data_IF_752255940647
#
_entry.id   IF_752255940647
#
_cell.length_a   1.000
_cell.length_b   1.000
_cell.length_c   1.000
_cell.angle_alpha   90.00
_cell.angle_beta   90.00
_cell.angle_gamma   90.00
#
_symmetry.space_group_name_H-M   'P 1'
#
loop_
_entity.id
_entity.type
_entity.pdbx_description
1 polymer ?
#
# COMPACT_ATOMS: atom_id res chain seq x y z
N UNK A 1 -22.01 12.70 -76.94
CA UNK A 1 -20.85 12.57 -76.65
C UNK A 1 -20.54 12.08 -74.84
N UNK A 2 -20.65 10.21 -75.18
CA UNK A 2 -20.69 9.46 -74.19
C UNK A 2 -19.34 9.75 -72.92
N UNK A 3 -18.92 9.91 -71.94
CA UNK A 3 -17.68 9.95 -71.49
C UNK A 3 -17.51 8.47 -70.33
N UNK A 4 -17.23 7.84 -70.61
CA UNK A 4 -17.29 6.25 -69.81
C UNK A 4 -16.49 6.83 -68.70
N UNK A 5 -16.50 6.45 -67.38
CA UNK A 5 -15.47 6.61 -66.39
C UNK A 5 -14.84 5.47 -66.07
N UNK A 6 -13.08 5.32 -66.22
CA UNK A 6 -12.82 4.36 -65.70
C UNK A 6 -12.92 3.51 -64.21
N UNK A 7 -13.47 2.26 -64.03
CA UNK A 7 -12.95 2.16 -63.08
C UNK A 7 -11.54 1.62 -62.35
N UNK A 8 -11.42 2.42 -61.37
CA UNK A 8 -10.01 2.47 -60.46
C UNK A 8 -10.47 1.58 -59.73
N UNK A 9 -10.09 -0.24 -59.63
CA UNK A 9 -9.37 -1.01 -58.71
C UNK A 9 -9.17 -0.36 -57.63
N UNK A 10 -9.70 -0.74 -56.58
CA UNK A 10 -9.30 -0.49 -55.02
C UNK A 10 -8.42 -1.60 -54.62
N UNK A 11 -7.32 -1.60 -54.89
CA UNK A 11 -5.81 -2.80 -54.49
C UNK A 11 -6.44 -2.21 -52.73
N UNK A 12 -6.89 -3.39 -52.02
CA UNK A 12 -6.88 -3.07 -50.75
C UNK A 12 -5.32 -3.65 -50.06
N UNK A 13 -4.47 -2.75 -50.06
CA UNK A 13 -3.52 -2.69 -49.08
C UNK A 13 -3.80 -2.75 -47.67
N UNK A 14 -3.77 -4.53 -47.23
CA UNK A 14 -3.94 -5.12 -45.98
C UNK A 14 -2.95 -4.21 -44.72
N UNK A 15 -3.22 -4.11 -43.43
CA UNK A 15 -1.81 -3.56 -42.51
C UNK A 15 -0.44 -4.23 -42.97
N UNK A 16 0.26 -3.65 -42.72
CA UNK A 16 1.56 -4.41 -42.37
C UNK A 16 1.49 -5.06 -41.29
N UNK A 17 1.65 -6.52 -41.44
CA UNK A 17 1.84 -7.82 -40.26
C UNK A 17 2.89 -7.68 -39.72
N UNK A 18 2.92 -6.45 -38.71
CA UNK A 18 3.80 -6.30 -37.65
C UNK A 18 3.96 -7.51 -37.87
N UNK A 19 5.13 -8.30 -37.47
CA UNK A 19 5.82 -9.97 -36.85
C UNK A 19 6.27 -9.37 -35.18
N UNK A 20 5.24 -9.08 -34.63
CA UNK A 20 5.34 -9.13 -33.06
C UNK A 20 5.93 -10.39 -33.28
N UNK A 21 7.43 -10.66 -32.94
CA UNK A 21 8.26 -10.99 -32.19
C UNK A 21 8.49 -10.93 -30.77
N UNK A 22 7.15 -10.55 -30.15
CA UNK A 22 7.43 -10.64 -28.83
C UNK A 22 8.09 -11.91 -28.28
N UNK A 23 9.56 -11.63 -28.41
CA UNK A 23 10.40 -12.77 -26.96
C UNK A 23 9.44 -12.29 -25.65
N UNK A 24 9.16 -13.22 -25.08
CA UNK A 24 9.15 -12.75 -23.53
C UNK A 24 9.77 -13.24 -22.66
N UNK A 25 10.81 -12.00 -22.61
CA UNK A 25 11.60 -11.79 -21.87
C UNK A 25 11.11 -11.53 -20.21
N UNK A 26 10.03 -12.68 -19.86
CA UNK A 26 9.96 -12.96 -18.52
C UNK A 26 10.76 -14.01 -18.23
N UNK A 27 11.90 -13.57 -17.53
CA UNK A 27 12.79 -14.69 -17.12
C UNK A 27 11.41 -14.36 -15.77
N UNK A 28 10.92 -15.49 -15.44
CA UNK A 28 10.40 -15.67 -14.26
C UNK A 28 10.91 -16.60 -13.16
N UNK A 29 11.73 -15.36 -12.59
CA UNK A 29 12.39 -16.16 -11.31
C UNK A 29 11.74 -16.77 -10.52
N UNK A 30 10.79 -18.01 -10.57
CA UNK A 30 10.21 -19.35 -9.97
C UNK A 30 11.53 -18.81 -8.99
N UNK A 31 11.50 -18.13 -7.86
CA UNK A 31 11.89 -18.27 -6.74
C UNK A 31 11.30 -19.76 -6.11
N UNK A 32 11.24 -21.20 -6.32
CA UNK A 32 11.15 -22.28 -5.21
C UNK A 32 11.26 -21.89 -4.19
N UNK A 33 10.48 -21.60 -3.56
CA UNK A 33 10.56 -20.90 -2.05
C UNK A 33 11.15 -22.13 -1.14
N UNK A 34 12.45 -21.79 -0.45
CA UNK A 34 13.55 -22.53 0.50
C UNK A 34 13.43 -23.80 0.90
N UNK A 35 11.56 -23.64 1.59
CA UNK A 35 11.37 -24.83 2.60
C UNK A 35 10.78 -25.98 2.06
N UNK A 36 10.88 -26.17 0.95
CA UNK A 36 10.74 -27.19 -0.17
C UNK A 36 12.09 -27.79 -0.53
N UNK A 37 12.66 -27.17 -1.13
CA UNK A 37 13.88 -27.62 -1.56
C UNK A 37 14.66 -28.31 -0.20
N UNK A 38 14.75 -27.44 0.86
CA UNK A 38 15.77 -27.87 2.37
C UNK A 38 15.39 -28.69 3.17
N UNK A 39 14.17 -29.33 3.25
CA UNK A 39 14.30 -30.91 3.66
C UNK A 39 14.40 -32.17 2.97
N UNK A 40 14.92 -31.74 1.43
CA UNK A 40 14.61 -33.02 0.13
C UNK A 40 16.05 -33.04 0.24
N UNK A 41 17.03 -31.91 0.74
CA UNK A 41 18.55 -32.64 0.35
C UNK A 41 19.00 -32.23 1.33
N UNK A 42 18.62 -33.03 2.77
CA UNK A 42 19.10 -33.21 3.98
C UNK A 42 19.98 -34.80 3.69
N UNK A 43 20.99 -34.34 2.59
CA UNK A 43 22.21 -35.29 2.27
C UNK A 43 23.44 -34.13 1.77
N UNK A 44 22.89 -33.48 1.61
CA UNK A 44 24.15 -31.96 0.96
C UNK A 44 23.97 -30.87 1.80
N UNK A 45 25.35 -29.90 1.89
CA UNK A 45 25.07 -28.97 2.51
C UNK A 45 25.06 -27.75 1.44
N UNK A 46 23.93 -26.94 1.44
CA UNK A 46 23.98 -25.85 0.58
C UNK A 46 25.29 -24.89 0.23
N UNK A 47 26.17 -24.96 -0.70
CA UNK A 47 26.71 -24.15 -0.96
C UNK A 47 26.54 -23.08 -2.01
N UNK A 48 25.24 -22.12 -1.62
CA UNK A 48 24.75 -21.30 -2.43
C UNK A 48 25.04 -20.22 -1.46
N UNK A 49 24.66 -19.00 -2.27
CA UNK A 49 24.84 -17.69 -2.02
C UNK A 49 24.23 -17.44 -0.38
N UNK A 50 22.91 -18.15 -0.09
CA UNK A 50 22.89 -17.94 1.50
C UNK A 50 23.71 -18.60 2.39
N UNK A 51 24.59 -19.63 2.28
CA UNK A 51 25.42 -20.07 3.06
C UNK A 51 26.87 -19.06 3.24
N UNK A 52 27.35 -17.97 2.25
CA UNK A 52 28.05 -16.94 1.99
C UNK A 52 27.30 -16.11 2.71
N UNK A 53 26.38 -15.53 2.80
CA UNK A 53 25.51 -14.85 4.06
C UNK A 53 25.49 -14.81 4.86
N UNK A 54 25.56 -16.42 5.71
CA UNK A 54 25.79 -16.68 7.06
C UNK A 54 26.89 -16.48 6.93
N UNK A 55 27.97 -16.30 6.84
CA UNK A 55 29.45 -15.41 7.02
C UNK A 55 29.57 -14.01 7.61
N UNK A 56 29.80 -13.71 9.25
CA UNK A 56 29.61 -12.47 9.95
C UNK A 56 30.04 -11.53 8.62
N UNK A 57 31.36 -12.00 8.59
CA UNK A 57 32.17 -11.06 7.58
C UNK A 57 32.17 -10.43 5.82
N UNK A 58 31.65 -11.47 5.56
CA UNK A 58 31.08 -11.78 4.71
C UNK A 58 29.51 -11.13 4.23
N UNK A 59 28.62 -11.26 4.93
CA UNK A 59 27.36 -10.23 5.12
C UNK A 59 27.87 -8.56 5.19
N UNK A 60 28.93 -8.67 6.31
CA UNK A 60 29.22 -7.06 6.48
C UNK A 60 29.68 -6.61 4.89
N UNK A 61 30.73 -7.33 4.39
CA UNK A 61 31.22 -6.59 3.08
C UNK A 61 30.43 -6.29 2.23
N UNK A 62 29.26 -7.27 2.18
CA UNK A 62 28.48 -7.74 1.33
C UNK A 62 27.17 -5.90 1.51
N UNK A 63 27.21 -6.20 2.60
CA UNK A 63 26.35 -4.90 3.15
C UNK A 63 26.86 -3.84 2.63
N UNK A 64 28.23 -3.62 2.81
CA UNK A 64 29.18 -2.49 2.64
C UNK A 64 29.26 -1.95 1.40
N UNK A 65 29.71 -3.00 0.23
CA UNK A 65 29.49 -3.38 -0.86
C UNK A 65 28.11 -3.30 -2.01
N UNK A 66 26.87 -3.09 -1.02
CA UNK A 66 25.67 -3.14 -1.61
C UNK A 66 25.06 -1.28 -1.28
N UNK A 67 25.79 -0.86 -0.09
CA UNK A 67 25.57 0.49 0.45
C UNK A 67 26.47 1.21 -0.23
N UNK A 68 27.41 1.21 -0.64
CA UNK A 68 28.54 1.49 -1.81
C UNK A 68 28.01 2.12 -3.48
N UNK A 69 27.39 0.71 -4.01
CA UNK A 69 26.62 0.87 -5.23
C UNK A 69 25.60 1.23 -5.61
N UNK A 70 25.06 1.38 -4.03
CA UNK A 70 23.53 2.42 -4.11
C UNK A 70 23.70 3.44 -3.38
N UNK A 71 25.37 4.06 -3.26
CA UNK A 71 25.52 5.64 -3.00
C UNK A 71 25.53 6.11 -4.24
N UNK A 72 24.81 6.82 -4.65
CA UNK A 72 25.32 8.12 -6.21
C UNK A 72 26.22 9.12 -5.73
N UNK A 73 27.10 8.73 -4.39
CA UNK A 73 27.34 9.44 -3.62
C UNK A 73 29.17 9.44 -3.90
N UNK A 74 29.36 8.18 -4.29
CA UNK A 74 30.87 7.94 -4.41
C UNK A 74 31.42 9.03 -5.66
N UNK A 75 30.89 9.45 -6.76
CA UNK A 75 31.22 10.55 -7.73
C UNK A 75 30.50 11.88 -7.95
N UNK A 76 29.56 11.81 -6.96
CA UNK A 76 29.14 13.47 -6.71
C UNK A 76 30.10 14.54 -6.77
N UNK A 77 30.03 15.59 -7.63
CA UNK A 77 31.06 17.14 -7.69
C UNK A 77 30.84 17.53 -6.58
N UNK A 78 30.22 17.51 -5.44
CA UNK A 78 30.43 18.22 -3.96
C UNK A 78 30.16 16.88 -3.18
N UNK A 79 30.88 15.85 -3.06
CA UNK A 79 31.02 15.07 -1.97
C UNK A 79 32.27 15.81 -1.40
N UNK A 80 33.42 16.26 -1.71
CA UNK A 80 34.55 16.76 -0.74
C UNK A 80 33.75 17.64 -0.12
N UNK A 81 32.99 18.96 -0.41
CA UNK A 81 32.07 19.88 0.64
C UNK A 81 31.49 19.22 1.13
N UNK A 82 29.98 18.08 0.98
CA UNK A 82 29.45 17.81 2.01
C UNK A 82 30.30 17.03 3.20
N UNK A 83 31.34 16.66 2.81
CA UNK A 83 32.10 15.98 3.90
C UNK A 83 33.08 17.14 4.67
N UNK A 84 33.19 18.05 3.94
CA UNK A 84 34.04 19.12 4.74
C UNK A 84 32.93 20.59 5.69
N UNK A 85 31.83 20.22 4.90
CA UNK A 85 30.34 20.75 5.53
C UNK A 85 30.03 20.05 6.75
N UNK A 86 29.62 18.48 6.60
CA UNK A 86 29.65 17.89 7.80
C UNK A 86 30.96 17.96 8.73
N UNK A 87 30.74 18.90 9.84
CA UNK A 87 31.87 19.12 11.00
C UNK A 87 31.81 17.72 11.53
N UNK A 88 32.61 16.47 11.59
CA UNK A 88 33.10 15.73 12.39
C UNK A 88 31.84 14.69 12.96
N UNK A 89 30.79 14.89 11.93
CA UNK A 89 29.43 13.80 12.15
C UNK A 89 29.38 13.13 10.92
N UNK A 90 29.97 11.61 11.25
CA UNK A 90 30.10 10.70 10.36
C UNK A 90 28.10 10.23 10.40
N UNK A 91 27.77 10.23 8.88
CA UNK A 91 26.22 9.46 8.79
C UNK A 91 26.40 8.37 9.32
N UNK A 92 27.33 7.55 9.40
CA UNK A 92 27.38 6.05 10.40
C UNK A 92 27.55 6.42 11.42
N UNK A 93 27.31 8.19 12.31
CA UNK A 93 26.87 7.72 13.86
C UNK A 93 26.12 8.37 13.97
N UNK A 94 24.52 8.62 13.48
CA UNK A 94 23.43 8.63 13.79
C UNK A 94 22.92 7.98 14.44
N UNK A 95 23.33 7.63 15.29
CA UNK A 95 23.09 6.52 16.84
C UNK A 95 22.66 8.01 17.32
N UNK A 96 20.83 8.00 17.40
CA UNK A 96 20.22 8.99 18.12
C UNK A 96 20.68 8.23 19.47
N UNK A 97 20.61 9.32 20.49
CA UNK A 97 20.50 9.27 21.92
C UNK A 97 19.76 7.85 22.85
N UNK A 98 18.77 7.76 21.48
CA UNK A 98 17.75 6.73 21.71
C UNK A 98 17.96 5.31 21.56
N UNK A 99 18.89 5.26 20.62
CA UNK A 99 19.54 4.03 20.10
C UNK A 99 20.58 2.97 21.31
N UNK A 100 21.22 4.17 22.00
CA UNK A 100 22.03 3.78 23.01
C UNK A 100 21.29 2.73 24.32
N UNK A 101 19.85 2.62 24.34
CA UNK A 101 18.72 2.09 25.10
C UNK A 101 18.09 1.24 24.16
N UNK A 102 18.40 0.62 23.24
CA UNK A 102 17.76 -1.07 22.46
C UNK A 102 18.24 -1.68 22.47
N UNK A 103 17.77 -2.85 22.82
CA UNK A 103 18.16 -4.50 22.94
C UNK A 103 19.31 -4.46 21.60
N UNK A 104 20.32 -5.35 21.38
CA UNK A 104 20.89 -5.59 20.41
C UNK A 104 20.02 -6.57 19.09
N UNK A 105 18.74 -6.72 19.73
CA UNK A 105 17.99 -7.35 18.26
C UNK A 105 16.90 -6.44 17.97
N UNK A 106 16.52 -5.42 19.05
CA UNK A 106 16.01 -3.93 18.18
C UNK A 106 16.90 -3.42 17.36
N UNK A 107 18.30 -3.18 17.77
CA UNK A 107 18.97 -2.83 17.01
C UNK A 107 19.58 -3.26 15.74
N UNK A 108 19.54 -4.63 15.84
CA UNK A 108 19.24 -5.53 14.27
C UNK A 108 18.27 -5.21 13.74
N UNK A 109 16.72 -5.19 14.48
CA UNK A 109 16.08 -5.30 13.38
C UNK A 109 15.61 -3.73 12.90
N UNK A 110 16.13 -2.67 13.77
CA UNK A 110 15.91 -1.53 13.37
C UNK A 110 17.15 -1.48 11.42
N UNK A 111 18.06 -1.66 12.04
CA UNK A 111 19.04 -2.03 11.00
C UNK A 111 18.94 -2.64 9.73
N UNK A 112 17.88 -3.38 10.24
CA UNK A 112 17.30 -4.42 8.65
C UNK A 112 15.96 -3.52 8.03
N UNK A 113 15.39 -2.41 8.73
CA UNK A 113 14.75 -1.70 8.21
C UNK A 113 15.34 -0.29 7.51
N UNK A 114 16.38 0.06 7.59
CA UNK A 114 17.17 0.76 7.01
C UNK A 114 17.76 0.26 6.01
N UNK A 115 17.51 -0.92 5.21
CA UNK A 115 18.21 -0.68 3.64
C UNK A 115 17.94 0.54 3.48
N UNK A 116 18.76 1.11 2.64
CA UNK A 116 19.17 2.53 2.25
C UNK A 116 18.10 2.75 1.06
N UNK A 117 16.88 3.32 1.43
CA UNK A 117 15.81 3.31 0.52
C UNK A 117 16.38 4.49 -1.11
N UNK A 118 17.40 3.94 -1.27
CA UNK A 118 18.40 4.87 -2.78
C UNK A 118 16.90 4.28 -4.22
N UNK A 119 16.62 5.30 -4.72
CA UNK A 119 16.15 5.54 -5.71
C UNK A 119 16.49 3.91 -6.48
N UNK A 120 17.81 3.37 -6.80
CA UNK A 120 17.99 2.53 -7.59
C UNK A 120 17.97 0.82 -6.74
N UNK A 121 17.88 0.77 -5.55
CA UNK A 121 17.70 -0.43 -4.36
C UNK A 121 15.89 -0.46 -4.70
N UNK A 122 15.40 0.74 -4.47
CA UNK A 122 13.96 0.61 -4.74
C UNK A 122 13.06 0.55 -5.86
N UNK A 123 13.80 0.62 -7.10
CA UNK A 123 13.17 1.00 -8.05
C UNK A 123 12.97 -0.40 -8.71
N UNK A 124 13.53 -1.48 -8.42
CA UNK A 124 12.88 -2.79 -8.85
C UNK A 124 11.79 -3.15 -8.46
N UNK A 125 11.16 -2.34 -7.15
CA UNK A 125 9.95 -2.95 -6.63
C UNK A 125 8.96 -1.39 -6.59
N UNK A 126 9.18 -0.71 -6.97
CA UNK A 126 8.63 0.78 -7.27
C UNK A 126 8.07 1.07 -8.48
N UNK A 127 8.81 0.41 -9.45
CA UNK A 127 8.91 0.64 -10.85
C UNK A 127 9.35 -0.30 -11.44
N UNK A 128 8.64 -1.81 -11.31
CA UNK A 128 8.73 -3.15 -12.05
C UNK A 128 8.70 -2.77 -13.82
N UNK A 129 7.57 -1.75 -14.55
CA UNK A 129 7.80 -1.63 -15.97
C UNK A 129 7.58 0.09 -15.99
N UNK A 130 9.22 0.24 -16.60
CA UNK A 130 9.31 1.75 -16.81
C UNK A 130 8.37 1.83 -17.91
N UNK A 131 8.73 1.18 -18.81
CA UNK A 131 7.79 1.44 -20.38
C UNK A 131 6.53 1.89 -20.10
N UNK A 132 5.72 1.11 -19.72
CA UNK A 132 4.42 1.21 -19.58
C UNK A 132 4.13 2.90 -18.67
N UNK A 133 4.51 3.30 -17.67
CA UNK A 133 4.87 4.29 -17.19
C UNK A 133 5.00 5.74 -17.46
N UNK A 134 6.01 5.47 -18.54
CA UNK A 134 6.26 6.42 -19.45
C UNK A 134 5.29 7.20 -20.66
N UNK A 135 5.08 5.43 -20.88
CA UNK A 135 3.60 6.16 -21.94
C UNK A 135 2.13 6.79 -21.53
N UNK A 136 1.92 6.02 -20.06
CA UNK A 136 1.16 6.48 -19.42
C UNK A 136 1.22 8.10 -19.07
N UNK A 137 2.68 8.63 -17.89
CA UNK A 137 3.18 9.97 -17.86
C UNK A 137 2.60 10.58 -19.64
N UNK A 138 3.21 10.04 -20.78
CA UNK A 138 3.06 11.48 -21.98
C UNK A 138 1.51 10.90 -21.77
N UNK A 139 0.55 10.10 -22.02
CA UNK A 139 -0.72 10.70 -22.10
C UNK A 139 -1.42 11.55 -20.74
N UNK A 140 -0.81 11.62 -19.77
CA UNK A 140 -1.46 12.55 -18.79
C UNK A 140 -0.74 13.64 -19.10
N UNK A 141 0.53 13.61 -19.76
CA UNK A 141 0.71 15.19 -20.10
C UNK A 141 0.21 15.81 -21.03
N UNK A 142 0.23 15.22 -21.97
CA UNK A 142 -1.02 15.60 -22.92
C UNK A 142 -2.01 16.20 -22.98
N UNK A 143 -3.14 14.58 -21.75
CA UNK A 143 -4.23 15.16 -21.70
C UNK A 143 -4.05 16.75 -20.53
N UNK A 144 -3.14 16.96 -19.88
CA UNK A 144 -3.00 18.41 -18.97
C UNK A 144 -2.94 19.27 -20.05
N UNK A 145 -1.59 19.35 -21.13
CA UNK A 145 -1.44 20.55 -21.73
C UNK A 145 -3.06 20.78 -22.96
N UNK A 146 -3.92 19.69 -23.42
CA UNK A 146 -4.99 20.16 -24.03
C UNK A 146 -5.96 20.61 -23.39
N UNK A 147 -6.04 20.48 -22.37
CA UNK A 147 -6.98 21.59 -20.99
C UNK A 147 -6.16 21.78 -19.83
N UNK A 148 -5.43 22.96 -19.63
CA UNK A 148 -4.64 22.91 -18.72
C UNK A 148 -5.28 23.54 -17.37
N UNK A 149 -6.91 24.10 -17.52
CA UNK A 149 -7.62 25.08 -16.52
C UNK A 149 -8.65 23.47 -16.00
N UNK A 150 -8.81 22.51 -16.91
CA UNK A 150 -9.83 21.46 -16.72
C UNK A 150 -9.54 20.56 -15.34
N UNK A 151 -9.79 21.09 -14.20
CA UNK A 151 -9.67 20.00 -12.97
C UNK A 151 -11.39 19.52 -12.70
N UNK A 152 -11.21 18.35 -12.57
CA UNK A 152 -12.61 17.88 -12.69
C UNK A 152 -13.05 17.74 -10.68
N UNK A 153 -13.89 17.76 -10.12
CA UNK A 153 -14.32 18.41 -9.16
C UNK A 153 -13.45 16.74 -7.74
N UNK A 154 -13.63 15.93 -8.76
CA UNK A 154 -12.74 14.94 -8.21
C UNK A 154 -11.19 14.77 -7.92
N UNK A 155 -10.74 15.15 -9.09
CA UNK A 155 -9.16 16.01 -9.32
C UNK A 155 -8.89 16.76 -7.69
N UNK A 156 -9.83 18.05 -7.71
CA UNK A 156 -9.63 18.99 -6.59
C UNK A 156 -9.72 18.43 -5.05
N UNK A 157 -10.91 17.57 -4.75
CA UNK A 157 -11.05 16.71 -3.78
C UNK A 157 -9.50 15.57 -3.25
N UNK A 158 -8.91 14.92 -4.29
CA UNK A 158 -7.98 14.49 -4.01
C UNK A 158 -6.48 15.09 -4.03
N UNK A 159 -6.75 16.19 -4.59
CA UNK A 159 -5.57 16.76 -4.42
C UNK A 159 -5.72 17.73 -3.22
N UNK A 160 -6.71 18.25 -2.48
CA UNK A 160 -7.31 18.64 -0.95
C UNK A 160 -7.39 18.27 0.23
N UNK A 161 -7.95 17.15 -0.10
CA UNK A 161 -8.23 16.79 1.20
C UNK A 161 -7.96 15.23 1.29
N UNK A 162 -7.57 14.96 2.61
CA UNK A 162 -6.71 13.94 2.86
C UNK A 162 -7.88 12.04 3.37
N UNK A 163 -7.63 11.31 2.17
CA UNK A 163 -8.07 9.99 3.00
C UNK A 163 -7.40 8.82 2.84
N UNK A 164 -7.66 8.06 3.89
CA UNK A 164 -7.01 6.66 4.49
C UNK A 164 -8.15 5.43 4.54
N UNK A 165 -7.72 4.73 3.52
CA UNK A 165 -8.24 3.84 3.46
C UNK A 165 -7.59 2.61 4.00
N UNK A 166 -8.32 1.50 5.11
CA UNK A 166 -8.15 0.42 5.97
C UNK A 166 -8.86 -0.10 5.11
N UNK A 167 -8.30 -1.48 5.42
CA UNK A 167 -9.30 -3.28 5.14
C UNK A 167 -8.92 -3.91 6.47
N UNK A 168 -9.96 -4.39 6.96
CA UNK A 168 -9.64 -5.50 7.50
C UNK A 168 -9.10 -6.64 7.33
N UNK A 169 -8.67 -8.08 7.91
CA UNK A 169 -8.42 -8.99 7.32
C UNK A 169 -10.12 -9.84 7.46
N UNK A 170 -9.50 -11.13 6.93
CA UNK A 170 -11.23 -11.58 6.31
C UNK A 170 -11.39 -12.81 7.77
N UNK A 171 -12.65 -12.06 8.64
CA UNK A 171 -13.13 -12.62 9.88
C UNK A 171 -14.29 -13.44 9.58
N UNK A 172 -14.47 -14.72 10.72
CA UNK A 172 -15.18 -15.88 10.30
C UNK A 172 -16.96 -15.25 10.44
N UNK A 173 -17.24 -14.54 10.21
CA UNK A 173 -18.24 -13.45 9.93
C UNK A 173 -19.23 -13.37 9.05
N UNK A 174 -20.79 -13.41 8.61
CA UNK A 174 -21.30 -12.90 7.78
C UNK A 174 -21.28 -11.62 7.60
N UNK A 175 -21.21 -11.02 5.96
CA UNK A 175 -21.41 -9.67 5.67
C UNK A 175 -22.75 -9.54 6.93
N UNK A 176 -24.12 -10.19 6.34
CA UNK A 176 -24.98 -9.30 6.73
C UNK A 176 -24.73 -8.79 8.59
N UNK A 177 -24.14 -9.65 9.73
CA UNK A 177 -23.57 -9.74 10.42
C UNK A 177 -23.30 -8.49 10.57
N UNK A 178 -21.92 -8.14 10.22
CA UNK A 178 -21.01 -7.46 10.15
C UNK A 178 -21.30 -6.28 9.87
N UNK A 179 -22.29 -5.84 8.73
CA UNK A 179 -22.78 -4.91 8.30
C UNK A 179 -23.52 -3.96 9.46
N UNK A 180 -24.26 -4.36 10.45
CA UNK A 180 -24.68 -3.79 11.37
C UNK A 180 -23.94 -3.03 12.19
N UNK A 181 -22.48 -3.54 12.10
CA UNK A 181 -21.55 -2.97 12.90
C UNK A 181 -20.81 -1.40 12.10
N UNK A 182 -20.87 -1.83 10.62
CA UNK A 182 -20.27 -1.01 9.98
C UNK A 182 -20.86 0.33 9.94
N UNK A 183 -22.36 -0.20 9.80
CA UNK A 183 -23.21 1.00 9.60
C UNK A 183 -23.64 1.95 11.16
N UNK A 184 -23.57 1.05 12.07
CA UNK A 184 -23.35 2.55 13.34
C UNK A 184 -22.26 3.05 13.56
N UNK A 185 -21.33 2.58 12.78
CA UNK A 185 -19.72 3.52 12.68
C UNK A 185 -19.77 4.56 11.84
N UNK A 186 -20.33 4.23 10.95
CA UNK A 186 -20.07 5.66 9.59
C UNK A 186 -20.64 6.55 9.89
N UNK A 187 -19.70 7.55 9.62
CA UNK A 187 -19.63 9.06 10.03
C UNK A 187 -20.05 9.55 11.78
N UNK A 188 -19.36 8.61 12.25
CA UNK A 188 -18.84 8.96 13.72
C UNK A 188 -17.83 9.58 13.66
N UNK A 189 -16.90 10.39 14.62
CA UNK A 189 -15.30 10.52 14.98
C UNK A 189 -14.42 9.41 15.15
N UNK A 190 -13.55 8.96 15.12
CA UNK A 190 -12.87 8.29 15.05
C UNK A 190 -12.68 7.49 16.87
N UNK A 191 -12.43 7.97 17.82
CA UNK A 191 -12.90 7.95 18.92
C UNK A 191 -13.96 7.40 19.58
N UNK A 192 -14.85 8.08 19.07
CA UNK A 192 -16.13 7.43 19.56
C UNK A 192 -16.61 6.42 18.86
N UNK A 193 -16.18 6.25 17.25
CA UNK A 193 -16.99 4.78 17.16
C UNK A 193 -15.27 3.93 17.94
N UNK A 194 -14.46 4.26 18.08
CA UNK A 194 -13.68 3.27 19.23
C UNK A 194 -14.08 2.99 20.65
N UNK A 195 -14.95 4.20 21.30
CA UNK A 195 -15.46 3.87 22.32
C UNK A 195 -16.79 3.21 22.00
N UNK A 196 -17.51 3.43 20.79
CA UNK A 196 -18.74 2.74 20.75
C UNK A 196 -18.57 1.14 20.79
N UNK A 197 -17.56 0.80 20.03
CA UNK A 197 -16.60 -0.87 19.64
C UNK A 197 -16.97 -1.56 20.87
N UNK A 198 -15.62 -0.41 22.18
CA UNK A 198 -14.84 -1.52 23.39
C UNK A 198 -16.21 -1.12 24.44
N UNK A 199 -17.64 -0.20 24.58
CA UNK A 199 -18.77 -1.40 25.00
C UNK A 199 -20.51 -2.65 24.03
N UNK A 200 -19.42 -2.45 22.90
CA UNK A 200 -20.68 -3.65 22.38
C UNK A 200 -20.31 -4.39 22.64
N UNK A 201 -21.94 -5.16 22.59
CA UNK A 201 -22.20 -6.60 23.05
C UNK A 201 -21.51 -8.03 21.79
N UNK A 202 -21.61 -7.38 20.75
CA UNK A 202 -21.34 -8.34 19.29
C UNK A 202 -19.60 -9.05 19.76
N UNK A 203 -19.63 -9.99 19.29
CA UNK A 203 -18.49 -10.99 19.01
C UNK A 203 -17.06 -10.14 18.84
N UNK A 204 -17.79 -9.51 17.41
CA UNK A 204 -17.05 -9.00 16.34
C UNK A 204 -16.66 -7.58 16.50
N UNK A 205 -17.06 -6.78 17.81
CA UNK A 205 -16.31 -5.34 17.84
C UNK A 205 -15.47 -5.22 18.35
N UNK A 206 -14.49 -6.30 18.99
CA UNK A 206 -13.19 -6.31 19.30
C UNK A 206 -12.32 -6.55 18.37
N UNK A 207 -12.77 -7.16 17.34
CA UNK A 207 -11.77 -6.81 16.24
C UNK A 207 -11.86 -5.34 15.07
N UNK A 208 -13.18 -5.15 15.09
CA UNK A 208 -13.62 -3.87 14.71
C UNK A 208 -12.62 -2.75 15.32
N UNK A 209 -12.75 -2.85 16.18
CA UNK A 209 -11.71 -1.60 17.20
C UNK A 209 -10.18 -2.28 17.30
N UNK A 210 -9.82 -3.12 17.17
CA UNK A 210 -8.58 -3.33 16.62
C UNK A 210 -8.42 -2.62 15.22
N UNK A 211 -8.96 -3.25 14.11
CA UNK A 211 -8.50 -2.59 12.64
C UNK A 211 -8.83 -0.75 13.02
N UNK A 212 -10.02 -0.60 13.37
CA UNK A 212 -9.78 1.39 13.96
C UNK A 212 -8.82 2.16 14.82
N UNK A 213 -8.20 1.46 15.93
CA UNK A 213 -6.97 1.40 16.19
C UNK A 213 -5.25 1.38 14.86
N UNK A 214 -5.79 0.35 14.75
CA UNK A 214 -4.68 0.37 13.11
C UNK A 214 -4.77 1.48 11.91
N UNK A 215 -6.05 1.56 11.95
CA UNK A 215 -6.73 2.28 10.71
C UNK A 215 -6.22 4.09 11.43
N UNK A 216 -6.97 4.24 12.40
CA UNK A 216 -6.18 5.77 12.77
C UNK A 216 -4.49 5.79 13.36
N UNK A 217 -3.68 4.92 13.50
CA UNK A 217 -2.46 4.82 13.43
C UNK A 217 -1.35 4.94 12.21
N UNK A 218 -2.53 4.14 11.38
CA UNK A 218 -1.96 4.09 10.01
C UNK A 218 -2.29 5.81 8.83
N UNK A 219 -3.19 6.47 9.56
CA UNK A 219 -3.55 7.50 9.08
C UNK A 219 -2.89 8.37 9.58
N UNK A 220 -2.66 8.78 10.19
CA UNK A 220 -1.61 9.76 11.13
C UNK A 220 -0.34 9.43 10.55
N UNK A 221 0.47 8.36 10.88
CA UNK A 221 1.47 8.07 10.22
C UNK A 221 1.99 8.45 8.71
N UNK A 222 0.96 7.89 7.79
CA UNK A 222 1.04 7.55 6.05
C UNK A 222 0.43 9.15 5.68
N UNK A 223 -0.47 9.19 6.12
CA UNK A 223 -1.53 10.45 5.77
C UNK A 223 -0.85 12.25 6.45
N UNK A 224 -0.62 11.70 7.54
CA UNK A 224 -0.21 12.88 8.81
C UNK A 224 -1.69 13.71 9.02
N UNK A 225 -3.02 13.21 9.29
CA UNK A 225 -4.38 13.16 9.82
C UNK A 225 -4.45 13.91 11.31
N UNK A 226 -4.81 14.55 11.80
CA UNK A 226 -5.11 14.68 13.04
C UNK A 226 -3.91 14.79 13.87
N UNK A 227 -3.19 16.20 13.43
CA UNK A 227 -2.59 16.62 13.96
C UNK A 227 -2.28 18.06 14.55
N UNK A 228 -3.36 18.44 13.92
CA UNK A 228 -3.88 20.12 14.06
C UNK A 228 -3.74 20.58 15.57
N UNK A 229 -4.45 19.90 16.59
CA UNK A 229 -3.59 20.08 17.93
C UNK A 229 -2.90 20.56 18.47
N UNK A 230 -1.22 20.17 17.61
CA UNK A 230 -0.05 19.72 17.73
C UNK A 230 0.07 21.21 17.31
N UNK A 231 0.16 21.46 15.77
CA UNK A 231 0.23 22.10 14.94
C UNK A 231 -0.19 23.75 15.45
N UNK A 232 -1.43 23.77 16.42
CA UNK A 232 -1.84 24.95 16.81
C UNK A 232 -3.35 25.07 15.76
N UNK A 233 -3.40 24.44 14.77
CA UNK A 233 -4.49 24.66 13.47
C UNK A 233 -5.79 24.67 14.05
N UNK A 234 -6.14 25.04 14.75
CA UNK A 234 -7.77 25.35 15.53
C UNK A 234 -8.23 26.38 14.89
N UNK A 235 -9.63 26.07 14.65
CA UNK A 235 -10.34 27.26 14.59
C UNK A 235 -10.60 27.91 16.03
N UNK A 236 -10.98 29.58 15.45
CA UNK A 236 -10.61 30.54 16.61
C UNK A 236 -12.07 30.25 16.67
N UNK A 237 -12.79 29.90 16.05
CA UNK A 237 -14.66 30.07 16.54
C UNK A 237 -14.73 28.58 15.86
N UNK A 238 -15.42 27.82 16.72
CA UNK A 238 -15.76 26.58 16.22
C UNK A 238 -17.09 26.42 15.34
N UNK A 239 -16.56 25.83 13.74
CA UNK A 239 -18.00 25.74 12.81
C UNK A 239 -18.91 25.04 12.95
N UNK A 240 -20.03 25.52 13.24
CA UNK A 240 -21.27 24.57 12.88
C UNK A 240 -21.79 23.67 11.50
N UNK A 241 -21.52 22.74 11.50
CA UNK A 241 -22.12 22.16 10.06
C UNK A 241 -22.80 21.03 10.47
N UNK A 242 -23.89 21.09 9.22
CA UNK A 242 -24.63 20.07 9.24
C UNK A 242 -24.27 18.96 8.91
N UNK A 243 -24.82 17.20 9.06
CA UNK A 243 -24.38 16.50 8.48
C UNK A 243 -25.66 15.74 7.30
N UNK A 244 -25.24 14.79 6.41
CA UNK A 244 -25.86 14.65 5.64
C UNK A 244 -27.56 13.68 6.18
N UNK A 245 -27.47 13.09 7.72
CA UNK A 245 -28.19 12.89 8.57
C UNK A 245 -29.37 13.96 9.31
N UNK A 246 -28.76 15.10 8.84
CA UNK A 246 -29.62 16.11 9.48
C UNK A 246 -29.15 16.64 10.92
N UNK A 247 -27.88 16.00 11.51
CA UNK A 247 -27.46 16.05 12.98
C UNK A 247 -26.54 17.19 12.69
N UNK A 248 -26.33 18.28 13.58
CA UNK A 248 -25.73 19.05 13.82
C UNK A 248 -24.08 18.63 14.45
N UNK A 249 -23.49 19.19 14.37
CA UNK A 249 -22.01 19.13 15.07
C UNK A 249 -21.21 20.29 14.90
N UNK A 250 -20.20 20.56 15.63
CA UNK A 250 -19.69 21.44 16.29
C UNK A 250 -18.10 21.13 15.69
N UNK A 251 -17.72 21.82 14.83
CA UNK A 251 -15.70 21.14 14.49
C UNK A 251 -15.24 22.54 15.17
N UNK A 252 -14.59 22.23 16.20
CA UNK A 252 -13.07 22.99 16.67
C UNK A 252 -11.77 22.48 16.00
N UNK A 253 -11.94 20.93 15.72
CA UNK A 253 -10.58 20.98 14.92
C UNK A 253 -10.78 20.46 13.40
N UNK A 254 -10.26 20.96 12.36
CA UNK A 254 -10.20 20.90 11.02
C UNK A 254 -9.73 19.80 10.87
N UNK A 255 -8.82 19.26 11.29
CA UNK A 255 -8.01 17.43 10.98
C UNK A 255 -8.67 16.44 11.75
N UNK A 256 -9.47 16.79 12.56
CA UNK A 256 -10.09 15.95 13.50
C UNK A 256 -10.35 14.80 12.58
N UNK A 257 -9.87 13.24 13.01
CA UNK A 257 -10.30 12.03 11.87
C UNK A 257 -11.72 11.72 12.44
N UNK A 258 -13.04 11.39 11.27
CA UNK A 258 -14.17 11.09 11.17
C UNK A 258 -13.93 9.66 10.49
N UNK A 259 -14.63 8.62 10.68
CA UNK A 259 -14.99 7.38 9.77
C UNK A 259 -16.43 8.13 8.13
N UNK A 260 -15.63 8.43 7.25
CA UNK A 260 -16.54 8.88 6.23
C UNK A 260 -17.16 7.90 5.51
N UNK A 261 -16.73 6.54 5.25
CA UNK A 261 -17.58 5.65 5.00
C UNK A 261 -16.94 4.28 5.29
N UNK A 262 -18.23 3.38 5.83
CA UNK A 262 -17.64 2.25 5.81
C UNK A 262 -18.29 1.10 5.23
N UNK A 263 -17.98 -0.17 4.72
CA UNK A 263 -18.66 -0.90 4.02
C UNK A 263 -18.23 -2.49 4.32
N UNK A 264 -18.62 -3.20 4.02
CA UNK A 264 -18.46 -4.85 4.29
C UNK A 264 -18.96 -5.54 3.39
N UNK A 265 -16.78 -6.18 3.10
CA UNK A 265 -15.91 -7.12 1.51
C UNK A 265 -17.02 -8.62 2.03
N UNK A 266 -16.89 -9.45 0.89
CA UNK A 266 -17.53 -10.57 1.58
C UNK A 266 -16.07 -11.64 0.72
N UNK A 267 -15.94 -12.32 1.85
CA UNK A 267 -14.28 -13.42 1.83
C UNK A 267 -14.94 -14.39 0.92
N UNK A 268 -13.84 -15.47 0.50
CA UNK A 268 -13.85 -16.74 0.34
C UNK A 268 -14.91 -17.54 1.25
N UNK A 269 -15.52 -18.17 1.20
CA UNK A 269 -15.60 -19.35 2.05
C UNK A 269 -15.36 -20.37 2.81
N UNK A 270 -15.27 -19.92 4.23
CA UNK A 270 -14.14 -20.90 5.16
C UNK A 270 -14.31 -22.59 4.96
N UNK A 271 -15.70 -22.97 4.48
CA UNK A 271 -16.27 -24.05 4.43
C UNK A 271 -17.49 -23.98 3.60
N UNK A 272 -17.61 -25.43 3.52
CA UNK A 272 -19.26 -26.30 3.32
C UNK A 272 -19.22 -27.76 4.15
N UNK A 273 -20.53 -27.46 5.02
CA UNK A 273 -21.25 -28.55 5.73
C UNK A 273 -22.16 -29.49 4.90
N UNK A 274 -22.84 -30.63 4.53
CA UNK A 274 -23.79 -31.19 4.29
C UNK A 274 -25.05 -31.36 5.71
N UNK A 275 -26.13 -30.70 5.40
CA UNK A 275 -27.35 -30.61 6.02
C UNK A 275 -28.27 -31.20 6.25
N UNK A 276 -28.34 -32.34 6.66
CA UNK A 276 -29.06 -33.40 6.68
C UNK A 276 -30.72 -33.76 7.61
N UNK A 277 -31.16 -33.11 6.29
CA UNK A 277 -32.87 -32.94 6.96
C UNK A 277 -33.50 -34.27 7.03
N UNK A 278 -35.29 -34.11 7.40
CA UNK A 278 -35.92 -35.53 7.36
C UNK A 278 -36.24 -35.41 6.20
N UNK A 279 -37.08 -36.97 5.73
CA UNK A 279 -37.01 -37.57 4.34
C UNK A 279 -36.06 -37.19 3.39
N UNK A 280 -35.32 -37.81 3.47
CA UNK A 280 -33.93 -37.66 2.58
C UNK A 280 -33.90 -36.95 2.19
N UNK A 281 -34.06 -35.57 2.53
CA UNK A 281 -33.22 -33.76 1.91
C UNK A 281 -32.03 -33.47 2.72
N UNK A 282 -31.24 -32.92 2.00
CA UNK A 282 -30.06 -32.50 2.33
C UNK A 282 -30.33 -31.18 1.72
N UNK A 283 -28.94 -30.14 2.36
CA UNK A 283 -29.19 -29.09 2.30
C UNK A 283 -27.33 -28.47 2.30
N UNK A 284 -26.67 -27.40 1.89
CA UNK A 284 -25.55 -27.41 2.28
C UNK A 284 -25.33 -26.01 3.05
N UNK A 285 -24.66 -26.19 4.42
CA UNK A 285 -24.35 -24.73 4.98
C UNK A 285 -23.39 -24.25 4.42
N UNK A 286 -22.84 -22.74 4.40
CA UNK A 286 -21.82 -22.35 3.89
C UNK A 286 -21.41 -21.66 4.51
N UNK A 287 -19.99 -21.85 5.44
CA UNK A 287 -19.01 -20.54 6.08
C UNK A 287 -18.65 -20.03 6.01
N UNK A 288 -19.10 -18.57 6.04
CA UNK A 288 -18.83 -17.36 5.36
C UNK A 288 -17.53 -16.98 6.27
N UNK A 289 -16.87 -15.90 5.49
CA UNK A 289 -15.68 -15.01 5.68
C UNK A 289 -16.49 -13.71 5.20
N UNK A 290 -15.90 -12.54 5.83
CA UNK A 290 -16.11 -11.32 5.74
C UNK A 290 -15.09 -10.36 5.77
N UNK A 291 -14.72 -9.11 5.64
CA UNK A 291 -13.86 -8.03 5.77
C UNK A 291 -14.85 -6.80 5.80
N UNK A 292 -14.61 -6.07 6.89
CA UNK A 292 -14.72 -4.37 7.11
C UNK A 292 -13.68 -4.05 6.95
#
# INVERSE_FOLDING_TARGET
MSVRFATRRLVSTGPPQRSQASLPFYIQHRSVSFRSLWKKWRGQKDEGVAAELDDPKKRKGFLEKSSERSSIASDNIFTDEIKSASDGRDLAQLETKEDANLTDAQRAEKRVTRVARTRQNTAIVLDPDPGARIRWLRKKVIQMVRNPDFVTPEQRIRASERECTHSSHFMATSTKKLCMLSRQIAGMPVDKAIAQMRWSKKKYSKEILYYLEEARDLAIVKHGMGLGKVNGELFKEPRKILTKEGKWIQIADPTSIYIAQSWVGRGSWLGKRRDYKGRGRMGVIKRPSSSA
#
